data_IF_112230789787
#
_entry.id   IF_112230789787
#
_cell.length_a   1.000
_cell.length_b   1.000
_cell.length_c   1.000
_cell.angle_alpha   90.00
_cell.angle_beta   90.00
_cell.angle_gamma   90.00
#
_symmetry.space_group_name_H-M   'P 1'
#
loop_
_entity.id
_entity.type
_entity.pdbx_description
1 polymer ?
#
# COMPACT_ATOMS: atom_id res chain seq x y z
N UNK A 1 6.15 17.85 17.09
CA UNK A 1 4.95 17.65 15.93
C UNK A 1 3.39 17.19 16.82
N UNK A 2 3.37 16.23 17.18
CA UNK A 2 1.66 15.46 17.97
C UNK A 2 0.95 16.03 18.49
N UNK A 3 2.24 16.77 19.60
CA UNK A 3 1.40 17.18 20.97
C UNK A 3 0.70 18.86 20.15
N UNK A 4 1.21 19.18 18.95
CA UNK A 4 0.80 20.00 17.92
C UNK A 4 -0.38 20.19 17.23
N UNK A 5 -0.18 18.98 16.69
CA UNK A 5 -1.80 18.53 16.32
C UNK A 5 -2.93 18.14 16.81
N UNK A 6 -2.80 17.44 18.07
CA UNK A 6 -3.31 17.12 19.19
C UNK A 6 -4.06 18.31 19.23
N UNK A 7 -2.92 19.63 19.59
CA UNK A 7 -3.81 20.96 20.27
C UNK A 7 -4.55 21.85 19.32
N UNK A 8 -4.16 21.64 17.80
CA UNK A 8 -4.58 22.74 16.92
C UNK A 8 -5.82 22.43 16.49
N UNK A 9 -5.69 21.04 15.97
CA UNK A 9 -6.99 19.88 15.14
C UNK A 9 -7.08 18.99 15.59
N UNK A 10 -7.94 18.85 16.85
CA UNK A 10 -7.65 17.51 17.81
C UNK A 10 -9.10 16.87 16.78
N UNK A 11 -10.27 17.54 16.57
CA UNK A 11 -11.44 16.50 15.84
C UNK A 11 -11.11 16.21 14.55
N UNK A 12 -9.77 16.78 13.98
CA UNK A 12 -9.13 16.34 12.50
C UNK A 12 -8.14 15.08 12.45
N UNK A 13 -7.69 14.78 13.71
CA UNK A 13 -6.76 14.31 13.93
C UNK A 13 -7.45 12.72 14.44
N UNK A 14 -7.27 11.50 13.83
CA UNK A 14 -8.45 10.38 13.45
C UNK A 14 -7.20 9.49 14.51
N UNK A 15 -5.84 9.39 14.53
CA UNK A 15 -5.00 8.69 15.39
C UNK A 15 -3.85 8.93 14.98
N UNK A 16 -2.75 8.17 15.30
CA UNK A 16 -1.34 7.59 14.88
C UNK A 16 -1.27 6.34 15.15
N UNK A 17 -0.39 6.09 13.95
CA UNK A 17 0.21 4.79 13.79
C UNK A 17 1.16 4.34 14.64
N UNK A 18 1.63 5.24 15.44
CA UNK A 18 2.64 5.22 16.57
C UNK A 18 1.88 4.44 17.62
N UNK A 19 2.02 3.68 18.61
CA UNK A 19 1.90 2.72 19.65
C UNK A 19 2.16 3.25 20.99
N UNK A 20 3.27 4.07 20.81
CA UNK A 20 4.04 4.79 22.13
C UNK A 20 2.99 6.52 22.23
N UNK A 21 3.37 6.66 21.18
CA UNK A 21 2.84 8.02 20.65
C UNK A 21 1.43 8.03 20.83
N UNK A 22 0.48 7.19 20.50
CA UNK A 22 -1.11 6.79 20.73
C UNK A 22 -1.28 6.89 22.59
N UNK A 23 -0.56 6.58 23.17
CA UNK A 23 -0.24 6.15 24.71
C UNK A 23 -0.31 7.25 25.23
N UNK A 24 1.11 8.11 24.99
CA UNK A 24 1.35 9.18 25.52
C UNK A 24 -0.16 10.10 25.27
N UNK A 25 -0.04 10.50 24.03
CA UNK A 25 -1.05 11.55 23.75
C UNK A 25 -2.45 11.29 23.71
N UNK A 26 -2.89 9.87 24.26
CA UNK A 26 -4.05 9.51 24.44
C UNK A 26 -5.04 9.38 23.00
N UNK A 27 -4.25 9.09 22.05
CA UNK A 27 -4.50 9.19 20.84
C UNK A 27 -4.93 7.61 20.35
N UNK A 28 -6.37 7.81 19.35
CA UNK A 28 -6.69 5.92 18.75
C UNK A 28 -5.12 5.85 18.43
N UNK A 29 -4.90 4.45 18.38
CA UNK A 29 -3.76 3.60 17.42
C UNK A 29 -4.56 3.01 16.43
N UNK A 30 -3.76 3.69 14.91
CA UNK A 30 -4.32 3.83 13.45
C UNK A 30 -3.13 2.78 12.62
N UNK A 31 -3.88 1.40 12.43
CA UNK A 31 -3.12 0.78 11.43
C UNK A 31 -4.10 0.29 10.27
N UNK A 32 -3.03 -0.23 9.46
CA UNK A 32 -3.95 -0.97 8.00
C UNK A 32 -3.22 -2.11 8.03
N UNK A 33 -3.51 -2.86 7.21
CA UNK A 33 -2.74 -4.13 6.56
C UNK A 33 -1.50 -3.37 5.51
N UNK A 34 -0.19 -4.24 5.87
CA UNK A 34 1.20 -3.32 4.94
C UNK A 34 1.13 -4.63 3.91
N UNK A 35 1.71 -4.38 2.76
CA UNK A 35 2.25 -5.17 1.49
C UNK A 35 3.02 -6.86 1.79
N UNK A 36 3.56 -6.66 2.96
CA UNK A 36 4.48 -7.86 3.13
C UNK A 36 3.37 -9.27 3.29
N UNK A 37 2.08 -8.75 3.91
CA UNK A 37 0.85 -9.40 4.42
C UNK A 37 1.02 -10.57 3.12
N UNK A 38 0.34 -9.56 1.88
CA UNK A 38 -0.36 -10.04 0.58
C UNK A 38 0.90 -10.85 0.16
N UNK A 39 2.38 -9.97 -0.07
CA UNK A 39 3.88 -10.85 -0.45
C UNK A 39 3.50 -11.53 -0.14
N UNK A 40 3.64 -12.33 1.26
CA UNK A 40 4.63 -13.33 2.05
C UNK A 40 3.22 -14.52 1.77
N UNK A 41 1.91 -14.34 1.31
CA UNK A 41 1.08 -15.25 1.09
C UNK A 41 1.28 -15.73 -0.85
N UNK A 42 2.18 -14.76 -1.35
CA UNK A 42 2.27 -15.45 -2.74
C UNK A 42 3.58 -16.97 -2.54
N UNK A 43 4.01 -17.05 -1.06
CA UNK A 43 5.19 -17.77 -1.04
C UNK A 43 4.32 -19.21 -0.45
N UNK A 44 3.40 -18.62 0.37
CA UNK A 44 2.46 -19.70 1.34
C UNK A 44 1.00 -20.18 0.54
N UNK A 45 0.76 -19.99 -0.42
CA UNK A 45 -0.28 -20.50 -1.34
C UNK A 45 -0.12 -20.25 -2.77
N UNK A 46 -0.90 -20.99 -3.60
CA UNK A 46 -0.56 -20.70 -5.01
C UNK A 46 -0.49 -19.04 -5.55
N UNK A 47 0.66 -18.83 -6.15
CA UNK A 47 0.11 -17.11 -6.23
C UNK A 47 -0.90 -16.51 -6.95
N UNK A 48 -1.97 -17.37 -7.63
CA UNK A 48 -3.16 -16.47 -7.82
C UNK A 48 -3.73 -16.39 -7.35
N UNK A 49 -3.99 -17.35 -6.10
CA UNK A 49 -4.95 -17.12 -5.02
C UNK A 49 -4.30 -16.58 -3.59
N UNK A 50 -3.15 -15.89 -3.87
CA UNK A 50 -2.18 -15.26 -3.05
C UNK A 50 -3.03 -14.29 -1.74
N UNK A 51 -3.30 -13.07 -2.56
CA UNK A 51 -4.16 -12.12 -2.31
C UNK A 51 -5.36 -12.46 -1.73
N UNK A 52 -6.61 -13.36 -2.47
CA UNK A 52 -7.79 -13.50 -1.55
C UNK A 52 -7.82 -14.20 -0.45
N UNK A 53 -6.80 -15.08 -0.56
CA UNK A 53 -6.11 -15.93 1.04
C UNK A 53 -5.84 -14.95 1.65
N UNK A 54 -5.48 -14.58 1.60
CA UNK A 54 -4.41 -12.81 2.75
C UNK A 54 -5.63 -12.23 3.22
N UNK A 55 -6.33 -11.94 2.32
CA UNK A 55 -8.14 -10.92 2.86
C UNK A 55 -8.59 -11.78 3.49
N UNK A 56 -9.04 -13.01 3.19
CA UNK A 56 -9.47 -14.18 4.17
C UNK A 56 -9.03 -14.34 5.73
N UNK A 57 -7.79 -14.33 5.11
CA UNK A 57 -7.33 -14.72 6.38
C UNK A 57 -7.26 -13.63 7.84
N UNK A 58 -6.81 -12.31 6.78
CA UNK A 58 -6.75 -11.00 8.35
C UNK A 58 -8.07 -11.24 8.74
N UNK A 59 -9.33 -11.71 8.02
CA UNK A 59 -10.74 -11.33 8.65
C UNK A 59 -10.97 -12.52 9.87
N UNK A 60 -10.50 -13.72 9.75
CA UNK A 60 -10.30 -14.79 10.55
C UNK A 60 -9.15 -14.75 11.64
N UNK A 61 -8.33 -13.68 11.50
CA UNK A 61 -6.78 -13.86 12.58
C UNK A 61 -7.37 -12.72 13.99
N UNK A 62 -8.50 -11.74 13.49
CA UNK A 62 -8.82 -10.91 14.43
C UNK A 62 -10.70 -10.85 14.43
N UNK A 63 -10.83 -10.80 15.89
CA UNK A 63 -12.51 -10.59 15.82
C UNK A 63 -12.96 -9.08 15.64
N UNK A 64 -13.26 -8.52 14.81
CA UNK A 64 -13.90 -7.21 14.34
C UNK A 64 -12.49 -6.18 14.82
N UNK A 65 -11.50 -6.35 14.54
CA UNK A 65 -10.74 -4.78 14.07
C UNK A 65 -10.62 -4.24 12.98
N UNK A 66 -10.45 -3.31 12.99
CA UNK A 66 -10.26 -2.12 12.03
C UNK A 66 -10.05 -3.01 10.55
N UNK A 67 -10.39 -3.28 9.88
CA UNK A 67 -10.07 -3.99 8.20
C UNK A 67 -10.24 -2.90 7.02
N UNK A 68 -8.74 -2.63 7.11
CA UNK A 68 -8.53 -1.70 5.95
C UNK A 68 -7.30 -2.56 4.97
N UNK A 69 -8.11 -2.73 3.83
CA UNK A 69 -6.76 -3.34 2.79
C UNK A 69 -5.87 -2.54 1.78
N UNK A 70 -4.85 -2.53 1.42
CA UNK A 70 -4.50 -1.80 0.49
C UNK A 70 -4.82 -2.55 -1.03
N UNK A 71 -4.94 -1.93 -2.07
CA UNK A 71 -4.92 -2.53 -3.20
C UNK A 71 -4.42 -2.45 -3.73
N UNK A 72 -2.81 -2.46 -3.68
CA UNK A 72 -1.91 -2.09 -4.67
C UNK A 72 -0.62 -3.06 -4.26
N UNK A 73 -0.75 -4.41 -3.97
CA UNK A 73 0.18 -5.17 -4.08
C UNK A 73 0.63 -6.07 -5.10
N UNK A 74 -0.41 -5.80 -5.94
CA UNK A 74 -0.62 -6.17 -7.27
C UNK A 74 -0.87 -4.96 -8.52
N UNK A 75 -2.33 -4.70 -8.28
CA UNK A 75 -2.85 -3.75 -9.15
C UNK A 75 -4.28 -3.52 -8.94
N UNK A 76 -4.72 -2.30 -8.96
CA UNK A 76 -5.85 -2.11 -8.80
C UNK A 76 -7.15 -3.44 -9.33
N UNK A 77 -7.14 -3.47 -10.49
CA UNK A 77 -7.78 -4.25 -11.49
C UNK A 77 -7.45 -5.88 -11.08
N UNK A 78 -6.51 -6.46 -10.38
CA UNK A 78 -6.71 -7.54 -10.20
C UNK A 78 -7.01 -7.63 -8.86
N UNK A 79 -7.05 -6.55 -7.85
CA UNK A 79 -7.74 -6.21 -6.50
C UNK A 79 -9.12 -6.64 -6.45
N UNK A 80 -9.47 -5.46 -7.66
CA UNK A 80 -10.88 -5.37 -7.91
C UNK A 80 -11.89 -7.14 -8.37
N UNK A 81 -10.91 -7.99 -8.68
CA UNK A 81 -11.43 -9.32 -9.23
C UNK A 81 -11.66 -10.21 -7.78
N UNK A 82 -10.67 -9.76 -6.97
CA UNK A 82 -10.91 -10.92 -5.85
C UNK A 82 -11.30 -10.41 -4.93
N UNK A 83 -11.53 -8.61 -4.63
CA UNK A 83 -12.00 -8.09 -3.91
C UNK A 83 -14.41 -8.25 -3.91
N UNK A 84 -14.52 -9.78 -3.76
CA UNK A 84 -15.88 -9.62 -4.24
C UNK A 84 -16.95 -9.45 -2.96
N UNK A 85 -17.93 -9.59 -3.34
CA UNK A 85 -19.33 -8.72 -2.19
C UNK A 85 -19.03 -9.32 -0.64
N UNK A 86 -18.55 -10.46 -0.85
CA UNK A 86 -18.23 -10.69 0.66
C UNK A 86 -17.56 -10.16 1.48
N UNK A 87 -16.17 -10.39 0.92
CA UNK A 87 -14.76 -9.28 1.54
C UNK A 87 -15.25 -7.98 1.48
N UNK A 88 -15.85 -7.12 0.47
CA UNK A 88 -15.92 -5.69 0.28
C UNK A 88 -17.20 -5.43 1.23
N UNK A 89 -17.89 -6.64 1.77
CA UNK A 89 -18.96 -6.18 2.86
C UNK A 89 -18.22 -6.49 4.54
N UNK A 90 -17.50 -7.21 4.63
CA UNK A 90 -16.96 -7.35 5.83
C UNK A 90 -15.45 -6.53 6.17
N UNK A 91 -14.42 -6.11 4.37
CA UNK A 91 -13.66 -4.71 4.89
C UNK A 91 -14.41 -3.43 5.92
N UNK A 92 -13.84 -2.88 6.00
CA UNK A 92 -14.51 -1.50 6.30
C UNK A 92 -13.82 -0.29 5.63
N UNK A 93 -13.27 -1.08 4.82
CA UNK A 93 -12.64 0.07 3.56
C UNK A 93 -11.46 -0.32 3.28
N UNK A 94 -10.83 0.51 2.17
CA UNK A 94 -9.28 0.26 1.58
C UNK A 94 -8.32 1.37 1.52
N UNK A 95 -7.11 1.35 0.99
CA UNK A 95 -6.16 1.96 1.19
C UNK A 95 -5.57 2.30 -0.20
N UNK A 96 -5.22 3.47 -0.28
CA UNK A 96 -4.35 4.00 -1.61
C UNK A 96 -3.09 4.35 -1.36
N UNK A 97 -2.12 3.39 -2.09
CA UNK A 97 -1.06 3.78 -2.10
C UNK A 97 0.32 4.02 -3.32
N UNK A 98 -0.51 4.05 -4.22
CA UNK A 98 0.06 4.06 -5.63
C UNK A 98 -0.98 4.78 -6.79
N UNK A 99 -0.26 5.50 -7.55
CA UNK A 99 -1.46 5.59 -9.20
C UNK A 99 -2.10 6.59 -8.83
N UNK A 100 -3.04 7.10 -9.37
CA UNK A 100 -3.44 7.76 -9.22
C UNK A 100 -4.67 8.50 -8.20
N UNK A 101 -5.07 8.81 -7.13
CA UNK A 101 -6.01 8.60 -5.89
C UNK A 101 -7.28 8.97 -6.48
N UNK A 102 -7.48 9.70 -7.42
CA UNK A 102 -8.85 10.40 -8.04
C UNK A 102 -9.48 9.09 -9.11
N UNK A 103 -8.60 8.33 -9.98
CA UNK A 103 -9.11 6.98 -10.76
C UNK A 103 -9.45 6.17 -9.66
N UNK A 104 -8.71 5.74 -8.80
CA UNK A 104 -8.20 4.85 -7.87
C UNK A 104 -9.64 5.07 -7.16
N UNK A 105 -10.13 6.31 -6.71
CA UNK A 105 -11.04 6.06 -5.49
C UNK A 105 -12.85 6.12 -6.50
N UNK A 106 -12.58 6.46 -7.83
CA UNK A 106 -13.93 6.25 -8.49
C UNK A 106 -13.84 5.39 -8.76
N UNK A 107 -12.98 4.03 -9.31
CA UNK A 107 -13.17 2.45 -9.40
C UNK A 107 -13.62 1.81 -8.08
N UNK A 108 -12.83 2.19 -7.40
CA UNK A 108 -13.64 1.44 -6.15
C UNK A 108 -14.69 1.84 -5.38
N UNK A 109 -15.39 2.96 -6.11
CA UNK A 109 -16.79 3.85 -5.18
C UNK A 109 -17.83 2.53 -6.72
N UNK A 110 -17.41 2.84 -8.00
CA UNK A 110 -18.04 2.03 -8.83
C UNK A 110 -17.76 0.59 -8.52
N UNK A 111 -17.41 -0.31 -8.08
CA UNK A 111 -17.27 -1.45 -7.66
C UNK A 111 -18.04 -1.45 -6.69
N UNK A 112 -17.64 -0.58 -5.48
CA UNK A 112 -19.01 -0.72 -4.37
C UNK A 112 -20.63 -0.63 -5.21
N UNK A 113 -20.51 0.01 -5.36
CA UNK A 113 -22.36 0.40 -6.44
C UNK A 113 -22.45 -0.47 -7.00
N UNK A 114 -21.42 -1.74 -7.74
CA UNK A 114 -21.66 -2.88 -8.93
C UNK A 114 -21.73 -3.77 -7.88
N UNK A 115 -21.06 -3.90 -6.46
CA UNK A 115 -21.77 -5.05 -5.65
C UNK A 115 -23.03 -4.65 -4.52
N UNK A 116 -23.87 -3.87 -4.73
CA UNK A 116 -25.53 -3.26 -4.20
C UNK A 116 -24.58 -2.67 -2.95
N UNK A 117 -23.34 -2.09 -2.64
CA UNK A 117 -23.10 -1.59 -1.22
C UNK A 117 -23.26 -0.40 -1.22
N UNK A 118 -23.32 0.27 -0.19
CA UNK A 118 -23.35 1.95 -0.20
C UNK A 118 -21.72 2.32 -0.35
N UNK A 119 -21.15 3.37 -0.63
CA UNK A 119 -19.36 3.65 -0.76
C UNK A 119 -19.78 4.65 0.58
N UNK A 120 -20.62 5.22 1.19
CA UNK A 120 -20.15 6.63 2.10
C UNK A 120 -20.42 5.83 3.83
N UNK A 121 -20.22 4.14 3.26
CA UNK A 121 -20.24 3.37 4.67
C UNK A 121 -19.02 2.98 4.59
N UNK A 122 -18.45 2.69 3.71
CA UNK A 122 -16.74 2.46 3.41
C UNK A 122 -15.81 3.67 4.19
N UNK A 123 -14.54 3.49 3.98
CA UNK A 123 -13.41 4.22 4.74
C UNK A 123 -12.02 3.80 3.58
N UNK A 124 -11.61 4.89 2.64
CA UNK A 124 -10.61 5.50 2.20
C UNK A 124 -9.65 6.07 2.46
N UNK A 125 -8.52 5.31 2.94
CA UNK A 125 -7.49 5.80 3.24
C UNK A 125 -5.92 6.01 2.42
N UNK A 126 -5.97 7.37 2.23
CA UNK A 126 -4.84 7.86 0.92
C UNK A 126 -3.36 7.63 2.14
N UNK A 127 -2.29 6.90 1.29
CA UNK A 127 -1.22 7.59 1.75
C UNK A 127 0.11 7.33 1.04
N UNK A 128 -0.10 7.73 -0.20
CA UNK A 128 1.01 7.88 -1.07
C UNK A 128 1.54 9.08 -1.32
N UNK A 129 2.35 9.38 -0.11
CA UNK A 129 3.51 10.67 -0.13
C UNK A 129 2.67 11.81 -0.27
N UNK A 130 1.85 12.19 0.39
CA UNK A 130 0.73 13.26 0.58
C UNK A 130 1.54 14.34 1.53
N UNK A 131 1.06 15.79 0.32
CA UNK A 131 1.00 16.92 1.27
C UNK A 131 -0.46 17.85 1.90
N UNK A 132 -0.69 18.61 2.67
CA UNK A 132 -1.79 19.08 2.78
C UNK A 132 -2.87 19.44 1.69
N UNK A 133 -2.18 20.03 0.47
CA UNK A 133 -2.52 20.70 -1.01
C UNK A 133 -3.29 19.07 -1.04
N UNK A 134 -2.72 18.53 -1.71
CA UNK A 134 -3.52 17.23 -2.08
C UNK A 134 -4.29 16.64 -1.23
N UNK A 135 -4.31 16.47 0.17
CA UNK A 135 -5.34 16.23 0.90
C UNK A 135 -6.56 16.88 0.79
N UNK A 136 -6.47 18.21 0.65
CA UNK A 136 -7.20 19.16 0.72
C UNK A 136 -8.28 18.98 -0.73
N UNK A 137 -7.38 18.82 -1.96
CA UNK A 137 -7.78 18.54 -3.42
C UNK A 137 -8.96 16.90 -3.78
N UNK A 138 -8.42 16.03 -2.55
CA UNK A 138 -9.06 14.77 -2.28
C UNK A 138 -10.32 14.81 -1.30
N UNK A 139 -10.62 15.98 -0.50
CA UNK A 139 -11.50 16.39 0.19
C UNK A 139 -12.46 16.83 -0.84
N UNK A 140 -12.13 17.88 -1.67
CA UNK A 140 -13.32 18.36 -2.39
C UNK A 140 -13.96 16.95 -3.56
N UNK A 141 -12.67 16.45 -4.00
CA UNK A 141 -13.37 15.98 -4.89
C UNK A 141 -14.06 14.50 -4.45
N UNK A 142 -14.07 13.84 -3.35
CA UNK A 142 -14.84 12.88 -2.82
C UNK A 142 -15.41 13.10 -1.50
N UNK A 143 -15.88 14.40 -1.40
CA UNK A 143 -17.21 14.97 -0.36
C UNK A 143 -18.43 14.19 -0.62
N UNK A 144 -18.59 13.75 0.42
CA UNK A 144 -20.16 12.62 0.03
C UNK A 144 -20.47 11.88 -0.62
N UNK A 145 -19.15 11.71 -1.14
CA UNK A 145 -19.25 10.05 -2.11
C UNK A 145 -18.80 8.73 -1.24
N UNK A 146 -17.62 9.42 -0.37
CA UNK A 146 -17.22 8.06 0.63
C UNK A 146 -16.13 8.94 1.70
N UNK A 147 -16.41 8.16 3.15
CA UNK A 147 -15.52 8.86 4.14
C UNK A 147 -14.06 8.54 3.72
N UNK A 148 -13.20 9.57 3.77
CA UNK A 148 -11.78 9.44 4.10
C UNK A 148 -10.64 9.86 4.90
N UNK A 149 -9.07 9.80 4.73
CA UNK A 149 -9.07 9.95 5.94
C UNK A 149 -7.26 10.02 5.27
N UNK A 150 -6.10 10.56 5.93
CA UNK A 150 -5.02 10.60 4.97
C UNK A 150 -4.14 10.20 6.21
N UNK A 151 -2.84 9.45 4.93
CA UNK A 151 -1.29 8.66 6.14
C UNK A 151 -0.87 9.77 5.81
N UNK A 152 -0.44 10.76 6.82
CA UNK A 152 0.25 11.82 6.05
C UNK A 152 1.78 11.18 7.01
N UNK A 153 2.93 10.94 6.83
CA UNK A 153 4.18 10.74 6.60
C UNK A 153 5.56 11.84 6.94
N UNK A 154 6.28 12.02 6.33
CA UNK A 154 7.26 12.87 6.05
C UNK A 154 6.66 13.83 6.10
N UNK A 155 5.63 14.88 5.25
CA UNK A 155 5.51 15.93 5.31
C UNK A 155 5.36 16.45 6.62
N UNK A 156 4.91 15.43 7.65
CA UNK A 156 4.58 15.73 9.38
C UNK A 156 5.47 15.80 9.91
N UNK A 157 6.29 14.63 9.61
CA UNK A 157 7.54 14.38 10.87
C UNK A 157 9.00 14.47 9.84
N UNK A 158 8.78 14.96 9.19
CA UNK A 158 10.28 15.39 8.80
C UNK A 158 10.55 16.66 7.47
N UNK A 159 9.33 17.61 7.60
CA UNK A 159 9.82 19.15 6.74
C UNK A 159 10.48 19.70 7.34
N UNK A 160 11.95 20.77 6.85
CA UNK A 160 11.98 21.60 7.12
C UNK A 160 12.20 22.94 6.33
N UNK A 161 11.08 22.77 5.55
CA UNK A 161 11.47 24.10 4.48
C UNK A 161 11.91 24.13 3.75
N UNK A 162 12.70 23.21 2.95
CA UNK A 162 13.90 23.85 2.06
C UNK A 162 14.85 24.29 3.20
N UNK A 163 14.81 24.13 4.41
CA UNK A 163 16.23 25.20 5.11
C UNK A 163 17.68 24.88 4.87
N UNK A 164 18.26 25.74 4.54
CA UNK A 164 20.46 25.27 4.07
C UNK A 164 20.87 25.50 5.23
N UNK A 165 22.06 24.14 5.44
CA UNK A 165 22.74 24.54 6.23
C UNK A 165 23.53 25.51 5.68
N UNK A 166 24.78 25.52 6.72
CA UNK A 166 25.75 26.72 6.36
C UNK A 166 26.79 26.47 5.21
N UNK A 167 26.99 25.27 4.63
CA UNK A 167 27.39 25.07 3.22
C UNK A 167 26.29 25.43 1.96
N UNK A 168 25.29 25.80 2.69
CA UNK A 168 24.40 26.38 1.51
C UNK A 168 23.63 24.75 0.72
N UNK A 169 23.85 23.56 0.95
CA UNK A 169 23.01 22.53 1.10
C UNK A 169 21.43 22.35 1.74
N UNK A 170 20.69 22.47 0.99
CA UNK A 170 18.83 22.37 1.00
C UNK A 170 18.89 20.89 1.39
N UNK A 171 17.63 21.40 3.08
CA UNK A 171 17.69 19.65 3.65
C UNK A 171 16.52 18.74 2.74
N UNK A 172 16.48 17.73 2.98
CA UNK A 172 15.51 16.70 1.87
C UNK A 172 16.21 15.45 2.73
N UNK A 173 14.59 14.91 3.41
CA UNK A 173 14.62 13.81 4.13
C UNK A 173 15.34 12.65 3.52
N UNK A 174 15.78 11.79 4.19
CA UNK A 174 16.30 10.42 3.71
C UNK A 174 15.61 9.37 3.52
N UNK A 175 15.91 9.09 1.68
CA UNK A 175 15.05 8.39 1.11
C UNK A 175 15.11 7.06 1.53
N UNK A 176 14.74 5.91 2.41
CA UNK A 176 14.99 4.50 3.10
C UNK A 176 13.95 3.27 2.31
N UNK A 177 14.22 2.73 1.85
CA UNK A 177 12.68 1.70 1.45
C UNK A 177 13.27 0.38 1.77
N UNK A 178 12.50 -0.62 2.71
CA UNK A 178 12.48 -2.04 3.06
C UNK A 178 11.63 -2.24 2.74
N UNK A 179 11.57 -3.58 2.33
CA UNK A 179 10.64 -4.83 1.33
C UNK A 179 11.23 -5.74 1.87
N UNK A 180 10.11 -7.09 1.65
CA UNK A 180 10.12 -8.38 2.01
C UNK A 180 10.92 -8.97 0.55
N UNK A 181 11.75 -9.83 0.79
CA UNK A 181 12.98 -10.04 -0.55
C UNK A 181 11.89 -11.54 -0.47
N UNK A 182 11.86 -12.24 0.15
CA UNK A 182 11.86 -13.81 0.53
C UNK A 182 11.05 -14.17 1.41
N UNK A 183 10.18 -15.44 1.03
CA UNK A 183 9.45 -15.69 2.24
C UNK A 183 9.47 -17.83 2.10
N UNK A 184 9.85 -18.43 3.16
CA UNK A 184 9.97 -19.96 3.13
C UNK A 184 10.82 -20.02 1.91
N UNK A 185 12.11 -19.58 1.63
CA UNK A 185 12.73 -19.63 0.33
C UNK A 185 12.78 -19.57 -0.61
N UNK A 186 11.50 -18.62 -1.00
CA UNK A 186 11.10 -18.37 -2.31
C UNK A 186 10.84 -16.64 -2.40
N UNK A 187 10.95 -16.17 -3.68
CA UNK A 187 10.85 -15.06 -4.07
C UNK A 187 9.40 -14.93 -4.21
N UNK A 188 9.29 -13.69 -3.31
CA UNK A 188 7.61 -12.63 -3.51
C UNK A 188 8.28 -11.56 -4.03
N UNK A 189 6.88 -10.70 -4.63
CA UNK A 189 7.19 -9.34 -5.37
C UNK A 189 5.74 -8.29 -5.07
N UNK A 190 6.15 -6.70 -4.85
CA UNK A 190 4.86 -5.81 -5.30
C UNK A 190 5.30 -5.74 -6.36
N UNK A 191 3.62 -5.06 -7.37
CA UNK A 191 3.83 -4.75 -8.78
C UNK A 191 3.16 -3.71 -8.68
N UNK A 192 2.47 -3.24 -7.74
CA UNK A 192 1.74 -1.65 -7.45
C UNK A 192 1.33 -1.10 -9.29
N UNK A 193 0.39 -0.43 -8.64
CA UNK A 193 -0.55 0.94 -9.58
C UNK A 193 0.51 1.90 -10.78
N UNK A 194 1.75 1.46 -10.30
CA UNK A 194 3.22 2.33 -11.10
C UNK A 194 4.15 1.09 -11.24
N UNK A 195 3.79 0.49 -13.04
CA UNK A 195 4.74 -0.77 -13.04
C UNK A 195 6.30 -0.38 -12.97
N UNK A 196 7.06 0.66 -12.95
CA UNK A 196 8.30 1.04 -12.49
C UNK A 196 8.74 0.93 -10.99
N UNK A 197 7.68 0.94 -10.34
CA UNK A 197 7.57 0.37 -9.07
C UNK A 197 8.27 -0.96 -8.43
N UNK A 198 7.55 -1.60 -9.75
CA UNK A 198 7.84 -3.04 -9.52
C UNK A 198 9.04 -3.49 -8.32
N UNK A 199 9.09 -4.63 -7.86
CA UNK A 199 9.84 -5.07 -7.52
C UNK A 199 9.95 -6.65 -6.61
N UNK A 200 11.02 -7.32 -7.21
CA UNK A 200 11.24 -8.86 -6.97
C UNK A 200 12.60 -8.73 -7.57
N UNK A 201 13.58 -9.71 -6.43
CA UNK A 201 14.74 -10.03 -6.95
C UNK A 201 14.68 -11.04 -7.59
N UNK A 202 13.88 -12.01 -8.65
CA UNK A 202 13.82 -13.14 -9.27
C UNK A 202 12.65 -12.03 -10.54
N UNK A 203 13.25 -11.85 -11.80
CA UNK A 203 12.44 -11.67 -12.79
C UNK A 203 11.58 -12.67 -13.60
N UNK A 204 11.86 -13.83 -13.72
CA UNK A 204 10.65 -15.27 -14.10
C UNK A 204 9.85 -15.17 -13.05
N UNK A 205 9.88 -14.77 -11.86
CA UNK A 205 9.03 -14.94 -10.81
C UNK A 205 7.93 -13.62 -10.68
N UNK A 206 8.54 -12.54 -10.88
CA UNK A 206 7.74 -11.77 -11.20
C UNK A 206 7.11 -11.79 -12.53
N UNK A 207 7.18 -12.18 -13.43
CA UNK A 207 6.70 -12.16 -14.83
C UNK A 207 6.10 -13.04 -15.20
N UNK A 208 6.02 -14.08 -14.29
CA UNK A 208 5.10 -15.25 -13.94
C UNK A 208 3.54 -14.84 -13.01
N UNK A 209 4.18 -14.34 -11.99
CA UNK A 209 2.96 -13.37 -11.30
C UNK A 209 2.01 -12.26 -12.39
N UNK A 210 3.08 -11.92 -13.01
CA UNK A 210 1.92 -10.90 -13.72
C UNK A 210 1.63 -11.58 -14.74
N UNK A 211 1.74 -12.82 -15.27
CA UNK A 211 1.02 -13.72 -16.48
C UNK A 211 -0.08 -14.26 -15.43
N UNK A 212 -0.21 -14.66 -14.47
CA UNK A 212 -1.02 -15.50 -13.45
C UNK A 212 -2.46 -14.29 -13.36
N UNK A 213 -1.98 -13.26 -12.89
CA UNK A 213 -3.17 -12.20 -12.64
C UNK A 213 -3.45 -11.38 -13.90
N UNK A 214 -3.15 -11.77 -15.07
CA UNK A 214 -3.36 -10.91 -16.62
C UNK A 214 -2.86 -9.38 -17.01
N UNK A 215 -1.78 -9.24 -15.88
CA UNK A 215 -1.19 -7.85 -15.64
C UNK A 215 0.34 -7.48 -16.97
N UNK A 216 -0.48 -6.62 -17.56
CA UNK A 216 0.36 -6.17 -18.37
C UNK A 216 2.43 -6.60 -18.53
N UNK A 217 2.53 -7.44 -19.62
CA UNK A 217 3.93 -7.94 -19.34
C UNK A 217 4.85 -7.28 -20.44
N UNK A 218 6.16 -6.39 -20.76
CA UNK A 218 6.97 -6.51 -21.35
C UNK A 218 7.59 -7.94 -21.25
N UNK A 219 7.84 -8.04 -22.43
CA UNK A 219 8.51 -9.51 -22.57
C UNK A 219 9.68 -8.89 -23.27
N UNK A 220 10.04 -8.64 -23.90
CA UNK A 220 11.48 -7.74 -24.40
C UNK A 220 11.90 -7.12 -23.39
N UNK A 221 11.40 -6.31 -22.39
CA UNK A 221 12.21 -5.91 -21.31
C UNK A 221 12.65 -6.67 -20.26
N UNK A 222 11.82 -8.11 -20.28
CA UNK A 222 12.23 -9.40 -19.28
C UNK A 222 13.39 -10.05 -20.41
N UNK A 223 13.42 -10.15 -21.58
CA UNK A 223 14.47 -10.96 -22.35
C UNK A 223 16.04 -10.23 -22.02
N UNK A 224 15.64 -8.69 -22.27
CA UNK A 224 16.95 -8.02 -21.84
C UNK A 224 17.45 -7.88 -20.11
N UNK A 225 16.69 -8.04 -19.80
CA UNK A 225 17.10 -8.35 -18.00
C UNK A 225 17.71 -9.84 -17.90
N UNK A 226 16.88 -10.79 -18.59
CA UNK A 226 17.88 -12.01 -18.27
C UNK A 226 19.02 -12.38 -18.96
N UNK A 227 19.43 -11.97 -19.67
CA UNK A 227 20.49 -11.30 -20.79
C UNK A 227 21.92 -10.63 -19.93
N UNK A 228 21.36 -9.53 -18.77
CA UNK A 228 22.28 -9.06 -18.25
C UNK A 228 22.76 -9.69 -16.56
N UNK A 229 21.17 -10.64 -16.22
CA UNK A 229 21.48 -11.33 -15.05
C UNK A 229 22.66 -13.11 -15.75
N UNK A 230 22.66 -13.59 -16.55
CA UNK A 230 23.74 -14.57 -16.86
C UNK A 230 24.77 -14.03 -17.26
N UNK A 231 25.33 -12.55 -16.82
CA UNK A 231 26.94 -12.22 -16.79
C UNK A 231 27.61 -12.13 -15.55
N UNK A 232 26.54 -11.99 -14.16
CA UNK A 232 26.73 -12.09 -12.94
C UNK A 232 26.72 -12.75 -12.11
N UNK A 233 27.84 -13.89 -11.75
CA UNK A 233 27.86 -14.66 -10.77
C UNK A 233 27.23 -14.54 -9.67
N UNK A 234 25.91 -15.78 -9.57
CA UNK A 234 25.50 -16.09 -8.35
C UNK A 234 26.20 -16.45 -7.60
N UNK A 235 26.83 -15.83 -6.28
CA UNK A 235 27.38 -15.70 -5.57
C UNK A 235 26.10 -17.11 -4.49
N UNK A 236 26.31 -18.26 -4.62
CA UNK A 236 25.42 -19.25 -3.32
C UNK A 236 26.41 -19.33 -2.30
N UNK A 237 25.74 -18.75 -1.20
CA UNK A 237 26.12 -18.83 0.22
C UNK A 237 25.69 -20.45 0.65
N UNK A 238 26.20 -21.46 0.47
CA UNK A 238 26.13 -22.78 0.62
C UNK A 238 25.45 -22.26 2.40
N UNK A 239 24.91 -22.97 2.99
CA UNK A 239 24.60 -23.09 4.73
C UNK A 239 25.28 -24.75 4.85
N UNK A 240 25.96 -24.49 4.94
CA UNK A 240 26.63 -25.51 6.08
C UNK A 240 26.13 -26.14 7.27
#
# INVERSE_FOLDING_TARGET
>A
MLACLKQEIPQWVLGTSNYHFAREFDLKPIGTIAHEWFMGHQALVNERDSQQVALERWLTAFDGMLAIAPTDTLTIDAFLNDFNRHLANAYDGVRHDSGCPFRWGDKMIAHYQQLGIDPTTKLFIFSDGLDFGQALDLCEYFAGRVKISFGIGTFLTNDLANWRNAAGVEYRPLSIVIKLAECQGRPVAKISDQPEKAMCEDPIFLANLKRRFNIELDVDALIQELRHQKRSPRHYISAA
#
